data_IF_050765519960
#
_entry.id   IF_050765519960
#
_cell.length_a   1.000
_cell.length_b   1.000
_cell.length_c   1.000
_cell.angle_alpha   90.00
_cell.angle_beta   90.00
_cell.angle_gamma   90.00
#
_symmetry.space_group_name_H-M   'P 1'
#
loop_
_entity.id
_entity.type
_entity.pdbx_description
1 polymer ?
#
# COMPACT_ATOMS: atom_id res chain seq x y z
N UNK A 1 -11.10 3.82 11.23
CA UNK A 1 -9.65 3.36 12.32
C UNK A 1 -8.69 3.84 11.44
N UNK A 2 -8.24 4.78 12.38
CA UNK A 2 -6.65 5.29 12.75
C UNK A 2 -5.73 4.56 11.91
N UNK A 3 -4.50 5.43 11.18
CA UNK A 3 -3.35 4.56 10.80
C UNK A 3 -2.39 4.92 11.58
N UNK A 4 -1.80 4.14 12.27
CA UNK A 4 -1.38 4.47 13.70
C UNK A 4 0.07 4.97 13.51
N UNK A 5 0.48 4.27 11.99
CA UNK A 5 1.89 4.44 11.51
C UNK A 5 2.47 5.81 11.12
N UNK A 6 1.22 6.37 11.14
CA UNK A 6 1.53 7.85 10.21
C UNK A 6 1.73 8.92 11.46
N UNK A 7 0.44 8.64 12.43
CA UNK A 7 0.36 9.30 13.73
C UNK A 7 1.37 8.95 14.56
N UNK A 8 1.72 7.69 15.01
CA UNK A 8 2.99 7.76 15.53
C UNK A 8 4.27 8.16 15.39
N UNK A 9 4.70 8.67 13.91
CA UNK A 9 6.04 8.89 13.43
C UNK A 9 5.57 10.40 13.69
N UNK A 10 4.54 11.06 13.33
CA UNK A 10 4.28 12.33 13.89
C UNK A 10 4.39 13.00 14.90
N UNK A 11 4.03 12.60 16.15
CA UNK A 11 4.45 12.83 17.52
C UNK A 11 5.63 12.08 17.76
N UNK A 12 6.01 11.37 17.30
CA UNK A 12 7.94 11.23 17.78
C UNK A 12 8.55 12.14 17.16
N UNK A 13 8.58 13.02 16.34
CA UNK A 13 9.11 13.90 15.36
C UNK A 13 8.91 15.06 16.26
N UNK A 14 7.09 15.64 16.47
CA UNK A 14 6.76 16.44 17.31
C UNK A 14 7.52 16.49 18.60
N UNK A 15 7.60 15.56 19.68
CA UNK A 15 8.38 15.22 20.39
C UNK A 15 10.02 15.68 20.81
N UNK A 16 10.95 15.08 19.30
CA UNK A 16 12.16 15.69 19.25
C UNK A 16 12.61 16.93 19.31
N UNK A 17 11.17 17.82 18.10
CA UNK A 17 11.78 18.98 17.91
C UNK A 17 10.70 20.21 18.85
N UNK A 18 10.39 19.33 20.13
CA UNK A 18 9.60 19.81 20.94
C UNK A 18 8.38 20.95 20.44
N UNK A 19 7.70 20.54 19.62
CA UNK A 19 6.98 21.36 18.49
C UNK A 19 5.63 20.93 18.43
N UNK A 20 4.74 21.23 19.52
CA UNK A 20 2.78 20.47 19.28
C UNK A 20 2.73 20.40 17.61
N UNK A 21 2.32 19.78 17.84
CA UNK A 21 1.98 18.84 16.23
C UNK A 21 0.30 18.59 16.66
N UNK A 22 -0.32 19.37 15.33
CA UNK A 22 -1.81 19.45 15.22
C UNK A 22 -2.05 18.57 13.66
N UNK A 23 -2.75 17.40 13.59
CA UNK A 23 -2.83 16.71 12.91
C UNK A 23 -4.19 16.52 12.42
N UNK A 24 -5.27 16.95 13.18
CA UNK A 24 -6.44 16.50 13.11
C UNK A 24 -6.89 16.70 11.66
N UNK A 25 -6.52 17.57 10.79
CA UNK A 25 -7.30 17.95 9.25
C UNK A 25 -6.84 17.36 8.13
N UNK A 26 -5.76 17.44 8.43
CA UNK A 26 -4.59 16.49 7.77
C UNK A 26 -5.00 14.41 7.19
N UNK A 27 -5.62 14.20 9.13
CA UNK A 27 -5.35 13.05 8.91
C UNK A 27 -7.30 12.80 8.41
N UNK A 28 -7.96 13.77 9.32
CA UNK A 28 -9.55 13.92 8.52
C UNK A 28 -9.62 14.11 7.01
N UNK A 29 -9.07 14.37 6.48
CA UNK A 29 -8.68 14.69 5.02
C UNK A 29 -8.37 13.72 4.61
N UNK A 30 -6.97 12.83 4.88
CA UNK A 30 -6.77 11.33 4.30
C UNK A 30 -7.91 10.04 4.39
N UNK A 31 -8.05 10.35 5.84
CA UNK A 31 -9.94 9.01 6.12
C UNK A 31 -10.57 9.87 4.72
N UNK A 32 -11.35 10.47 4.92
CA UNK A 32 -11.97 10.77 3.84
C UNK A 32 -11.48 10.38 2.37
N UNK A 33 -10.06 10.55 1.80
CA UNK A 33 -10.01 10.06 0.53
C UNK A 33 -10.13 8.72 0.33
N UNK A 34 -9.39 8.06 1.35
CA UNK A 34 -9.61 6.31 1.33
C UNK A 34 -11.32 5.80 1.59
N UNK A 35 -12.25 6.45 2.21
CA UNK A 35 -13.13 6.12 2.34
C UNK A 35 -13.90 6.70 0.51
N UNK A 36 -14.19 7.58 -0.20
CA UNK A 36 -14.04 7.88 -1.57
C UNK A 36 -13.71 6.74 -2.49
N UNK A 37 -12.47 5.95 -2.09
CA UNK A 37 -11.46 5.20 -2.78
C UNK A 37 -12.29 4.14 -2.59
N UNK A 38 -12.95 3.60 -1.44
CA UNK A 38 -13.47 2.22 -0.92
C UNK A 38 -14.87 2.20 -1.27
N UNK A 39 -15.50 3.52 -1.51
CA UNK A 39 -16.66 3.76 -1.94
C UNK A 39 -17.19 3.68 -3.40
N UNK A 40 -16.20 4.25 -4.09
CA UNK A 40 -15.80 3.97 -6.01
C UNK A 40 -15.38 2.94 -6.41
N UNK A 41 -14.75 1.62 -5.50
CA UNK A 41 -13.86 0.61 -5.82
C UNK A 41 -14.15 -0.22 -4.72
N UNK A 42 -15.44 -0.37 -4.47
CA UNK A 42 -15.99 -1.90 -3.42
C UNK A 42 -14.70 -3.04 -3.86
N UNK A 43 -14.88 -3.70 -4.87
CA UNK A 43 -14.57 -4.88 -4.98
C UNK A 43 -12.97 -5.27 -5.69
N UNK A 44 -12.26 -3.82 -5.94
CA UNK A 44 -10.84 -3.70 -6.04
C UNK A 44 -9.99 -4.79 -5.07
N UNK A 45 -9.48 -5.49 -6.03
CA UNK A 45 -8.73 -6.46 -5.47
C UNK A 45 -7.05 -6.08 -5.80
N UNK A 46 -6.10 -5.62 -4.72
CA UNK A 46 -4.90 -5.10 -5.47
C UNK A 46 -3.52 -6.22 -5.48
N UNK A 47 -2.96 -5.59 -6.55
CA UNK A 47 -1.32 -6.48 -6.40
C UNK A 47 -0.47 -4.95 -6.30
N UNK A 48 1.07 -5.74 -4.96
CA UNK A 48 1.50 -4.28 -5.18
C UNK A 48 3.08 -4.63 -5.14
N UNK A 49 3.78 -3.79 -5.58
CA UNK A 49 5.09 -4.09 -6.16
C UNK A 49 6.22 -3.69 -5.95
N UNK A 50 7.17 -3.29 -5.83
CA UNK A 50 8.45 -3.43 -5.74
C UNK A 50 8.78 -1.88 -7.03
N UNK A 51 9.40 -1.13 -6.70
CA UNK A 51 9.84 0.09 -7.50
C UNK A 51 8.67 0.89 -7.25
N UNK A 52 8.35 1.30 -6.25
CA UNK A 52 7.67 2.56 -5.72
C UNK A 52 8.01 3.20 -4.61
N UNK A 53 7.65 4.71 -4.60
CA UNK A 53 8.05 5.25 -3.06
C UNK A 53 7.71 4.65 -2.06
N UNK A 54 7.43 3.50 -1.76
CA UNK A 54 7.20 3.53 -0.13
C UNK A 54 7.83 1.72 0.26
N UNK A 55 7.57 0.91 1.38
CA UNK A 55 7.62 -0.39 1.53
C UNK A 55 6.15 -1.26 0.94
N UNK A 56 6.33 -2.26 0.15
CA UNK A 56 5.42 -2.28 -0.41
C UNK A 56 4.22 -3.39 0.62
N UNK A 57 5.12 -3.96 1.90
CA UNK A 57 4.53 -4.43 3.12
C UNK A 57 3.70 -3.78 4.02
N UNK A 58 4.31 -2.43 4.20
CA UNK A 58 3.62 -1.55 4.66
C UNK A 58 2.47 -0.96 3.92
N UNK A 59 2.52 -0.78 2.94
CA UNK A 59 1.38 -0.26 2.00
C UNK A 59 0.31 -1.55 2.15
N UNK A 60 0.78 -2.78 1.57
CA UNK A 60 -0.35 -3.78 1.99
C UNK A 60 -0.87 -3.75 3.37
N UNK A 61 -0.41 -3.70 4.25
CA UNK A 61 -0.76 -4.22 5.78
C UNK A 61 -1.96 -2.66 5.93
N UNK A 62 -1.27 -1.32 4.93
CA UNK A 62 -2.65 -0.68 5.19
C UNK A 62 -3.66 -0.35 4.73
N UNK A 63 -3.75 -1.29 3.36
CA UNK A 63 -4.37 -1.55 2.33
C UNK A 63 -5.53 -2.59 3.24
N UNK A 64 -5.31 -3.69 3.76
CA UNK A 64 -5.92 -4.47 4.77
C UNK A 64 -6.91 -3.71 5.49
N UNK A 65 -5.90 -3.21 6.15
CA UNK A 65 -6.20 -2.03 7.68
C UNK A 65 -7.75 -1.67 7.46
N UNK A 66 -8.07 -0.73 6.39
CA UNK A 66 -8.55 -0.60 5.56
C UNK A 66 -9.70 -0.89 4.95
N UNK A 67 -9.88 -2.47 5.01
CA UNK A 67 -10.93 -3.13 4.50
C UNK A 67 -10.98 -3.37 2.73
N UNK A 68 -9.69 -3.01 2.05
CA UNK A 68 -9.27 -3.25 0.97
C UNK A 68 -8.81 -4.86 1.15
N UNK A 69 -8.87 -5.46 -0.42
CA UNK A 69 -8.25 -7.13 -0.71
C UNK A 69 -6.69 -6.70 -1.33
N UNK A 70 -6.28 -7.09 -0.63
CA UNK A 70 -5.09 -7.39 -1.46
C UNK A 70 -4.54 -8.84 -1.52
N UNK A 71 -4.07 -9.49 -2.90
CA UNK A 71 -3.72 -11.05 -3.03
C UNK A 71 -2.75 -11.25 -3.45
N UNK A 72 -1.50 -10.16 -3.56
CA UNK A 72 -0.25 -10.16 -3.98
C UNK A 72 0.56 -8.96 -3.44
N UNK A 73 1.90 -9.68 -3.00
CA UNK A 73 3.01 -8.98 -2.73
C UNK A 73 3.64 -9.17 -3.47
N UNK A 74 4.91 -8.34 -4.51
CA UNK A 74 5.78 -8.69 -4.71
C UNK A 74 7.32 -7.45 -4.42
N UNK A 75 8.01 -8.49 -3.80
CA UNK A 75 8.91 -7.33 -2.51
C UNK A 75 9.94 -8.50 -2.04
N UNK A 76 11.08 -7.97 -1.75
CA UNK A 76 12.63 -8.52 -0.85
C UNK A 76 12.18 -8.61 0.34
N UNK A 77 12.08 -9.64 1.05
CA UNK A 77 11.98 -9.89 2.22
C UNK A 77 13.28 -9.87 3.34
N UNK A 78 13.04 -8.67 3.68
CA UNK A 78 14.07 -8.34 5.03
C UNK A 78 13.44 -8.14 6.77
N UNK A 79 14.65 -8.42 7.35
CA UNK A 79 14.06 -8.75 8.73
C UNK A 79 13.13 -7.38 9.13
N UNK A 80 12.88 -6.12 8.47
CA UNK A 80 12.64 -4.95 8.51
C UNK A 80 10.69 -5.79 8.38
N UNK A 81 10.56 -6.06 7.27
CA UNK A 81 9.24 -6.39 6.89
C UNK A 81 8.84 -7.54 7.90
N UNK A 82 9.40 -8.39 8.89
CA UNK A 82 8.69 -9.54 9.55
C UNK A 82 7.40 -8.73 10.27
N UNK A 83 7.74 -7.60 10.95
CA UNK A 83 6.39 -7.06 11.76
C UNK A 83 5.00 -6.86 10.76
N UNK A 84 5.04 -6.23 9.55
CA UNK A 84 4.53 -6.61 8.63
C UNK A 84 3.53 -7.54 8.31
N UNK A 85 4.75 -8.25 7.54
CA UNK A 85 4.23 -9.88 7.40
C UNK A 85 2.99 -10.80 8.64
N UNK A 86 3.98 -10.67 10.18
CA UNK A 86 3.16 -10.79 10.85
C UNK A 86 1.44 -10.26 10.87
N UNK A 87 1.72 -9.23 11.31
CA UNK A 87 -0.07 -8.86 10.97
C UNK A 87 -0.66 -8.94 9.42
N UNK A 88 0.03 -9.39 8.45
CA UNK A 88 -0.82 -9.89 7.44
C UNK A 88 -1.33 -10.90 7.24
N UNK A 89 -0.21 -11.99 7.84
CA UNK A 89 -0.82 -13.55 8.15
C UNK A 89 -1.61 -13.63 9.42
N UNK A 90 -2.08 -12.87 9.89
CA UNK A 90 -3.36 -12.46 11.31
C UNK A 90 -4.64 -11.86 10.13
N UNK A 91 -4.72 -10.56 9.41
CA UNK A 91 -5.52 -10.04 8.84
C UNK A 91 -5.89 -10.62 7.88
N UNK A 92 -5.37 -10.61 6.98
CA UNK A 92 -5.25 -11.72 5.45
C UNK A 92 -4.45 -12.30 4.89
N UNK A 93 -4.96 -13.82 5.74
CA UNK A 93 -4.02 -14.95 5.30
C UNK A 93 -3.90 -15.42 3.85
N UNK A 94 -4.93 -14.95 3.47
CA UNK A 94 -4.68 -15.37 1.73
C UNK A 94 -4.11 -14.56 0.89
N UNK A 95 -3.33 -13.31 1.11
CA UNK A 95 -2.13 -12.52 0.68
C UNK A 95 -1.15 -13.79 0.36
N UNK A 96 -0.84 -13.60 -0.74
CA UNK A 96 0.58 -14.23 -1.24
C UNK A 96 1.72 -13.71 -1.58
N UNK A 97 2.77 -13.93 -1.26
CA UNK A 97 3.97 -13.11 -1.25
C UNK A 97 5.05 -13.85 -2.09
N UNK A 98 5.41 -13.01 -2.80
CA UNK A 98 5.94 -13.31 -3.85
C UNK A 98 7.85 -12.50 -4.00
N UNK A 99 8.95 -13.06 -4.44
CA UNK A 99 9.91 -12.49 -4.26
C UNK A 99 10.42 -12.38 -5.94
N UNK A 100 10.74 -11.21 -5.91
CA UNK A 100 11.50 -10.81 -7.45
C UNK A 100 12.52 -11.83 -7.96
N UNK A 101 13.81 -12.71 -6.87
CA UNK A 101 14.58 -12.97 -6.53
C UNK A 101 14.64 -13.93 -7.07
N UNK A 102 13.46 -15.00 -6.90
CA UNK A 102 12.67 -16.66 -7.08
C UNK A 102 12.78 -16.80 -8.54
N UNK A 103 13.47 -17.41 -8.98
CA UNK A 103 13.79 -17.82 -10.27
C UNK A 103 12.52 -18.98 -10.81
N UNK A 104 11.72 -19.23 -9.98
CA UNK A 104 10.00 -20.01 -10.34
C UNK A 104 9.09 -18.55 -10.48
N UNK A 105 9.49 -17.68 -10.16
CA UNK A 105 8.30 -16.37 -10.88
C UNK A 105 8.70 -16.12 -12.46
N UNK A 106 9.42 -16.97 -12.93
CA UNK A 106 9.63 -17.18 -14.29
C UNK A 106 8.08 -17.83 -15.20
N UNK A 107 7.64 -18.98 -14.21
CA UNK A 107 6.32 -19.68 -14.49
C UNK A 107 5.14 -19.30 -13.99
N UNK A 108 4.87 -17.58 -13.37
CA UNK A 108 4.51 -17.41 -12.25
C UNK A 108 3.10 -17.29 -13.40
N UNK A 109 1.69 -17.48 -13.26
CA UNK A 109 0.60 -17.10 -14.17
C UNK A 109 -0.41 -16.66 -13.29
N UNK A 110 -0.47 -15.38 -13.81
CA UNK A 110 -1.53 -14.10 -12.71
C UNK A 110 -3.00 -14.28 -13.43
N UNK A 111 -3.27 -15.21 -14.19
CA UNK A 111 -4.98 -15.55 -14.37
C UNK A 111 -5.48 -15.98 -13.51
N UNK A 112 -5.23 -16.74 -12.56
CA UNK A 112 -6.09 -17.23 -11.12
C UNK A 112 -6.02 -16.08 -9.87
N UNK A 113 -5.13 -14.99 -10.10
CA UNK A 113 -4.89 -14.19 -8.81
C UNK A 113 -6.44 -12.87 -9.02
N UNK A 114 -6.94 -12.71 -9.55
CA UNK A 114 -8.11 -11.66 -9.57
C UNK A 114 -7.99 -10.68 -9.59
N UNK A 115 -6.51 -9.96 -9.70
CA UNK A 115 -6.32 -8.99 -9.16
C UNK A 115 -7.04 -7.85 -10.32
N UNK A 116 -7.24 -6.55 -9.61
CA UNK A 116 -7.93 -5.31 -10.54
C UNK A 116 -7.17 -4.25 -10.71
N UNK A 117 -6.23 -4.00 -9.32
CA UNK A 117 -5.36 -2.94 -9.53
C UNK A 117 -3.61 -3.10 -9.48
N UNK A 118 -2.88 -2.91 -10.13
CA UNK A 118 -1.42 -2.75 -9.59
C UNK A 118 -0.81 -1.58 -9.05
N UNK A 119 -0.30 -1.78 -7.65
CA UNK A 119 0.92 -0.52 -7.56
C UNK A 119 2.03 -0.87 -7.65
N UNK A 120 3.09 -0.17 -7.75
CA UNK A 120 4.56 -0.59 -8.27
C UNK A 120 4.54 -1.05 -9.46
N UNK A 121 5.95 -0.92 -10.24
CA UNK A 121 6.74 -1.11 -11.30
C UNK A 121 6.29 -3.07 -11.59
N UNK A 122 6.76 -3.50 -10.68
CA UNK A 122 6.82 -5.06 -10.38
C UNK A 122 5.24 -5.66 -10.42
N UNK A 123 4.42 -5.50 -9.72
CA UNK A 123 2.89 -5.46 -9.67
C UNK A 123 2.95 -5.38 -11.03
N UNK A 124 2.72 -4.21 -11.68
CA UNK A 124 2.51 -3.81 -13.33
C UNK A 124 3.32 -4.80 -13.97
N UNK A 125 4.16 -5.57 -14.07
CA UNK A 125 4.91 -6.31 -14.64
C UNK A 125 4.26 -7.86 -14.73
N UNK A 126 3.88 -8.65 -14.03
CA UNK A 126 3.35 -9.15 -13.68
C UNK A 126 1.70 -9.62 -14.00
N UNK A 127 1.29 -8.28 -14.17
CA UNK A 127 -0.14 -8.17 -14.42
C UNK A 127 -0.86 -6.81 -15.31
N UNK A 128 -0.10 -7.22 -17.02
CA UNK A 128 0.12 -5.68 -17.55
C UNK A 128 -0.94 -5.47 -18.39
N UNK A 129 -2.31 -6.20 -18.56
CA UNK A 129 -3.40 -5.83 -19.24
C UNK A 129 -4.49 -4.97 -17.63
N UNK A 130 -3.79 -4.83 -16.38
CA UNK A 130 -4.36 -4.46 -14.87
C UNK A 130 -4.10 -2.50 -15.18
N UNK A 131 -5.00 -2.28 -14.50
CA UNK A 131 -5.08 -0.71 -14.50
C UNK A 131 -3.96 -0.33 -13.11
N UNK A 132 -3.08 0.31 -13.98
CA UNK A 132 -1.58 0.50 -12.70
C UNK A 132 -1.76 1.91 -12.34
N UNK A 133 -1.32 1.91 -11.11
CA UNK A 133 -0.76 3.50 -10.59
C UNK A 133 0.58 3.04 -10.52
N UNK A 134 2.00 3.57 -10.90
CA UNK A 134 3.41 3.15 -10.43
C UNK A 134 3.49 3.56 -9.36
N UNK A 135 3.06 4.80 -8.90
CA UNK A 135 3.76 5.48 -6.87
C UNK A 135 5.10 5.30 -6.90
N UNK A 136 5.95 6.15 -8.40
CA UNK A 136 7.22 5.90 -8.38
C UNK A 136 7.67 7.28 -8.71
N UNK A 137 6.92 8.15 -8.74
CA UNK A 137 6.97 9.89 -8.57
C UNK A 137 8.52 10.74 -7.89
N UNK A 138 9.34 11.78 -8.72
CA UNK A 138 10.35 12.56 -8.47
C UNK A 138 9.67 13.28 -7.34
N UNK A 139 8.79 14.15 -7.56
CA UNK A 139 8.14 14.48 -6.16
C UNK A 139 6.77 14.46 -5.79
N UNK A 140 6.91 13.59 -4.65
CA UNK A 140 5.91 13.08 -4.00
C UNK A 140 5.59 13.54 -2.48
N UNK A 141 4.16 13.51 -2.41
CA UNK A 141 3.42 13.90 -0.96
C UNK A 141 3.82 12.37 0.25
N UNK A 142 4.34 12.93 1.33
CA UNK A 142 4.88 12.08 2.40
C UNK A 142 3.43 12.03 3.55
N UNK A 143 2.89 11.04 4.11
CA UNK A 143 2.56 10.77 5.30
C UNK A 143 0.76 11.00 4.88
N UNK A 144 -0.13 12.29 5.79
CA UNK A 144 -1.67 11.86 5.35
C UNK A 144 -1.71 12.66 3.96
N UNK A 145 -0.76 13.45 3.08
CA UNK A 145 -0.61 14.20 1.63
C UNK A 145 -0.63 13.14 0.74
N UNK A 146 0.50 12.28 1.02
CA UNK A 146 0.76 10.62 0.53
C UNK A 146 -0.48 10.33 0.13
N UNK A 147 -0.94 9.60 1.12
CA UNK A 147 -2.41 8.55 1.59
C UNK A 147 -3.73 9.42 0.42
N UNK A 148 -3.60 10.67 0.97
CA UNK A 148 -4.56 11.61 -0.23
C UNK A 148 -4.27 11.48 -1.71
N UNK A 149 -2.84 11.40 -1.93
CA UNK A 149 -2.62 11.54 -3.29
C UNK A 149 -2.61 10.32 -3.97
N UNK A 150 -1.93 9.20 -3.31
CA UNK A 150 -2.25 7.84 -3.67
C UNK A 150 -3.38 7.78 -3.48
N UNK A 151 -5.11 7.48 -3.09
CA UNK A 151 -6.25 7.39 -2.96
C UNK A 151 -6.19 8.41 -4.86
N UNK A 152 -6.28 9.62 -4.80
CA UNK A 152 -6.54 10.06 -6.24
C UNK A 152 -6.30 9.55 -6.94
N UNK A 153 -5.09 9.01 -7.36
CA UNK A 153 -4.79 8.67 -8.29
C UNK A 153 -5.18 7.33 -8.55
N UNK A 154 -5.42 6.19 -7.67
CA UNK A 154 -6.17 5.17 -7.48
C UNK A 154 -7.45 5.06 -8.39
N UNK A 155 -8.35 6.51 -8.08
CA UNK A 155 -9.72 6.69 -8.49
C UNK A 155 -9.62 7.29 -9.96
N UNK A 156 -8.25 7.60 -11.08
CA UNK A 156 -8.14 8.09 -11.74
C UNK A 156 -8.08 6.70 -12.58
N UNK A 157 -7.69 5.78 -12.00
CA UNK A 157 -7.56 4.40 -12.61
C UNK A 157 -8.77 3.37 -12.87
#
# INVERSE_FOLDING_TARGET
>A
KENPGIKERYQALGNVLEIPFEDHEAEAAALDSVKRLKSAKPDAVFAIGECMNGDPFELALALVKYGFQVAEIYGTLTAENFVYLKNLSELSPQTKVFSNMEPTMLYYDPEESGVTITIGKDACYYHPDVKNVMWNEEVQPYGYAGVRHLCERLLEV
#
